data_IF_698885075651
#
_entry.id   IF_698885075651
#
_cell.length_a   1.000
_cell.length_b   1.000
_cell.length_c   1.000
_cell.angle_alpha   90.00
_cell.angle_beta   90.00
_cell.angle_gamma   90.00
#
_symmetry.space_group_name_H-M   'P 1'
#
loop_
_entity.id
_entity.type
_entity.pdbx_description
1 polymer ?
#
# COMPACT_ATOMS: atom_id res chain seq x y z
N UNK A 1 -1.30 21.73 -10.73
CA UNK A 1 -2.05 21.20 -9.53
C UNK A 1 -0.59 21.23 -8.26
N UNK A 2 -1.23 21.65 -7.54
CA UNK A 2 0.00 21.93 -6.20
C UNK A 2 -0.04 20.69 -5.43
N UNK A 3 0.70 20.27 -4.57
CA UNK A 3 0.90 19.36 -3.49
C UNK A 3 1.51 19.40 -2.27
N UNK A 4 1.20 19.37 -1.41
CA UNK A 4 1.22 19.99 -0.53
C UNK A 4 2.13 18.30 0.60
N UNK A 5 2.98 18.34 1.05
CA UNK A 5 3.37 17.36 1.34
C UNK A 5 4.33 17.74 2.83
N UNK A 6 3.67 17.50 3.99
CA UNK A 6 3.35 17.87 5.43
C UNK A 6 4.66 17.21 6.19
N UNK A 7 5.82 18.03 6.41
CA UNK A 7 6.77 17.71 7.57
C UNK A 7 6.80 18.17 8.89
N UNK A 8 6.71 16.70 9.79
CA UNK A 8 6.46 17.04 10.93
C UNK A 8 7.56 16.41 11.92
N UNK A 9 8.18 16.74 13.61
CA UNK A 9 9.19 16.42 14.05
C UNK A 9 9.82 14.79 13.97
N UNK A 10 8.55 14.34 14.37
CA UNK A 10 7.96 12.75 14.71
C UNK A 10 8.13 11.43 13.30
N UNK A 11 7.83 12.13 12.43
CA UNK A 11 7.36 11.76 11.22
C UNK A 11 8.56 10.66 10.69
N UNK A 12 7.74 9.27 10.17
CA UNK A 12 8.66 8.37 9.51
C UNK A 12 8.87 8.50 8.30
N UNK A 13 10.00 9.16 7.57
CA UNK A 13 10.71 9.89 6.29
C UNK A 13 10.25 9.15 5.20
N UNK A 14 9.86 7.52 4.91
CA UNK A 14 9.54 7.13 3.85
C UNK A 14 7.98 7.21 3.71
N UNK A 15 7.40 7.69 4.89
CA UNK A 15 6.01 7.53 4.75
C UNK A 15 5.99 8.93 3.69
N UNK A 16 6.43 9.66 3.88
CA UNK A 16 6.21 11.09 2.53
C UNK A 16 7.15 11.23 1.74
N UNK A 17 8.49 10.58 1.65
CA UNK A 17 9.83 10.58 0.86
C UNK A 17 9.18 9.71 -0.22
N UNK A 18 8.52 8.64 -0.13
CA UNK A 18 7.95 7.68 -1.27
C UNK A 18 6.69 7.68 -1.91
N UNK A 19 5.61 9.17 -1.68
CA UNK A 19 4.91 9.90 -2.36
C UNK A 19 5.59 11.25 -3.24
N UNK A 20 6.59 11.55 -2.81
CA UNK A 20 6.91 13.15 -2.98
C UNK A 20 7.73 12.15 -4.38
N UNK A 21 8.23 11.46 -4.41
CA UNK A 21 9.78 10.82 -5.19
C UNK A 21 8.67 10.31 -6.79
N UNK A 22 7.66 9.33 -6.51
CA UNK A 22 6.84 8.82 -7.46
C UNK A 22 6.07 10.04 -8.17
N UNK A 23 5.31 11.14 -7.36
CA UNK A 23 5.33 12.28 -7.94
C UNK A 23 5.94 13.22 -8.89
N UNK A 24 7.06 13.01 -8.24
CA UNK A 24 8.90 13.72 -9.22
C UNK A 24 8.80 12.55 -9.93
N UNK A 25 9.25 11.45 -10.17
CA UNK A 25 9.45 11.08 -11.41
C UNK A 25 7.87 11.02 -12.83
N UNK A 26 6.84 11.06 -11.96
CA UNK A 26 5.63 11.34 -12.25
C UNK A 26 5.78 12.81 -13.39
N UNK A 27 6.39 13.62 -13.04
CA UNK A 27 6.40 14.87 -13.62
C UNK A 27 8.00 14.59 -14.68
N UNK A 28 8.77 13.98 -14.14
CA UNK A 28 10.06 13.58 -15.47
C UNK A 28 9.70 12.97 -16.43
N UNK A 29 8.56 11.92 -16.08
CA UNK A 29 7.96 11.17 -17.40
C UNK A 29 7.20 11.56 -18.48
N UNK A 30 6.47 12.86 -17.48
CA UNK A 30 5.19 13.79 -18.25
C UNK A 30 6.22 14.20 -19.42
N UNK A 31 7.12 15.11 -18.86
CA UNK A 31 8.10 16.08 -19.47
C UNK A 31 8.74 15.39 -20.73
N UNK A 32 9.25 13.90 -20.66
CA UNK A 32 9.79 13.50 -21.60
C UNK A 32 8.86 12.55 -22.78
N UNK A 33 7.81 11.91 -22.63
CA UNK A 33 6.94 11.70 -23.21
C UNK A 33 5.97 12.35 -24.23
N UNK A 34 6.55 13.95 -23.82
CA UNK A 34 5.84 14.93 -24.76
C UNK A 34 4.54 15.41 -24.88
N UNK A 35 3.95 14.41 -24.06
CA UNK A 35 2.45 14.13 -23.84
C UNK A 35 1.75 15.85 -23.25
N UNK A 36 1.11 15.77 -24.22
CA UNK A 36 0.33 17.36 -24.80
C UNK A 36 -0.04 17.68 -23.39
N UNK A 37 0.37 19.27 -23.54
CA UNK A 37 -0.61 20.55 -22.86
C UNK A 37 -1.38 20.70 -21.73
N UNK A 38 -1.81 19.71 -21.68
CA UNK A 38 -3.53 19.53 -20.98
C UNK A 38 -2.95 18.65 -19.33
N UNK A 39 -1.59 18.06 -19.28
CA UNK A 39 -0.96 17.63 -17.86
C UNK A 39 -0.43 18.41 -17.49
N UNK A 40 -0.81 19.17 -16.50
CA UNK A 40 -0.01 20.54 -15.78
C UNK A 40 0.68 19.62 -14.56
N UNK A 41 2.16 19.91 -14.89
CA UNK A 41 3.16 19.24 -13.95
C UNK A 41 2.55 19.64 -12.48
N UNK A 42 2.36 19.04 -11.38
CA UNK A 42 2.06 19.39 -10.45
C UNK A 42 3.72 19.54 -9.70
N UNK A 43 3.59 21.38 -9.20
CA UNK A 43 4.06 21.87 -7.81
C UNK A 43 4.17 21.06 -6.74
N UNK A 44 5.16 20.25 -5.66
CA UNK A 44 5.51 19.66 -5.17
C UNK A 44 6.29 20.34 -4.19
N UNK A 45 5.61 21.03 -3.04
CA UNK A 45 5.67 21.36 -1.68
C UNK A 45 5.86 21.26 -0.77
N UNK A 46 7.08 20.92 0.24
CA UNK A 46 7.38 20.78 1.41
C UNK A 46 6.63 21.45 2.64
N UNK A 47 5.55 21.29 3.16
CA UNK A 47 4.82 22.20 4.36
C UNK A 47 5.48 21.53 5.75
N UNK A 48 6.04 22.58 6.51
CA UNK A 48 6.38 22.28 7.45
C UNK A 48 5.44 22.71 8.91
N UNK A 49 5.88 22.65 10.04
CA UNK A 49 5.22 23.64 11.00
C UNK A 49 5.46 25.31 11.05
N UNK A 50 6.98 25.36 10.94
CA UNK A 50 7.43 26.79 10.69
C UNK A 50 8.71 26.53 9.39
N UNK A 51 9.13 27.42 8.68
CA UNK A 51 9.84 27.34 7.61
C UNK A 51 11.66 26.60 8.15
N UNK A 52 11.85 26.30 9.62
CA UNK A 52 12.61 25.89 10.23
C UNK A 52 13.42 24.30 9.45
N UNK A 53 14.48 23.89 9.41
CA UNK A 53 15.23 22.72 9.27
C UNK A 53 14.52 21.83 10.36
N UNK A 54 13.91 20.48 9.70
CA UNK A 54 13.04 19.41 10.90
C UNK A 54 14.11 18.18 11.25
N UNK A 55 14.61 18.63 11.94
CA UNK A 55 15.21 16.96 12.60
C UNK A 55 14.54 15.51 12.76
N UNK A 56 14.79 14.69 11.99
CA UNK A 56 13.70 13.52 12.28
C UNK A 56 14.46 12.58 13.38
N UNK A 57 13.70 11.59 13.98
CA UNK A 57 14.34 10.48 14.90
C UNK A 57 15.22 9.46 14.26
N UNK A 58 15.37 9.77 12.70
CA UNK A 58 16.49 8.65 12.09
C UNK A 58 17.40 9.38 11.96
N UNK A 59 17.58 10.50 12.55
CA UNK A 59 18.75 11.27 12.14
C UNK A 59 18.98 11.91 10.97
N UNK A 60 17.85 11.47 9.76
CA UNK A 60 17.87 12.38 8.63
C UNK A 60 16.72 14.21 9.02
N UNK A 61 17.51 14.89 8.13
CA UNK A 61 16.82 16.03 7.95
C UNK A 61 16.49 16.68 6.95
N UNK A 62 15.01 17.42 6.77
CA UNK A 62 14.26 17.99 6.12
C UNK A 62 13.85 19.56 6.06
N UNK A 63 14.19 19.90 4.68
CA UNK A 63 14.13 21.51 4.43
C UNK A 63 12.52 21.74 3.72
N UNK A 64 11.84 22.29 5.02
CA UNK A 64 10.16 22.80 4.48
C UNK A 64 10.58 23.68 3.33
N UNK A 65 9.73 24.12 2.30
CA UNK A 65 9.87 24.75 1.69
C UNK A 65 8.68 26.39 1.85
N UNK A 66 8.08 26.08 2.51
CA UNK A 66 7.02 27.14 3.73
C UNK A 66 6.63 25.99 4.91
N UNK A 67 6.01 26.98 5.56
CA UNK A 67 5.30 26.66 6.85
C UNK A 67 3.67 26.72 6.82
N UNK A 68 3.30 26.48 7.87
CA UNK A 68 1.84 26.28 7.43
C UNK A 68 0.97 27.90 7.05
N UNK A 69 0.35 27.89 5.83
CA UNK A 69 -0.26 29.32 5.35
C UNK A 69 -1.42 29.20 4.84
N UNK A 70 -2.06 29.70 4.57
CA UNK A 70 -3.55 29.90 3.92
C UNK A 70 -3.80 30.24 3.02
N UNK A 71 -2.67 29.00 2.33
CA UNK A 71 -3.01 28.64 0.38
C UNK A 71 -3.53 27.33 0.23
N UNK A 72 -4.07 27.09 -0.69
CA UNK A 72 -4.64 26.23 -0.95
C UNK A 72 -4.26 25.11 -2.28
N UNK A 73 -3.67 24.07 -1.69
CA UNK A 73 -3.12 23.05 -2.07
C UNK A 73 -4.66 22.11 -2.69
N UNK A 74 -4.40 21.34 -3.77
CA UNK A 74 -5.24 20.46 -4.56
C UNK A 74 -4.91 19.16 -4.14
N UNK A 75 -3.98 19.04 -3.37
CA UNK A 75 -3.54 17.65 -2.82
C UNK A 75 -2.79 17.61 -1.01
N UNK A 76 -3.15 17.07 -0.13
CA UNK A 76 -2.08 16.87 0.99
C UNK A 76 -1.96 15.88 1.50
N UNK A 77 -0.47 15.28 1.42
CA UNK A 77 0.02 14.43 2.08
C UNK A 77 0.30 14.42 3.59
N UNK A 78 -0.34 13.60 4.69
CA UNK A 78 0.27 13.72 6.39
C UNK A 78 0.88 12.55 6.15
N UNK A 79 2.20 12.10 6.74
CA UNK A 79 3.02 11.62 6.75
C UNK A 79 2.59 10.38 7.99
N UNK A 80 3.01 9.14 8.20
CA UNK A 80 2.84 8.36 9.54
C UNK A 80 4.05 8.98 10.60
N UNK A 81 3.76 8.99 11.77
CA UNK A 81 4.66 9.34 13.01
C UNK A 81 4.99 8.00 13.59
N UNK A 82 6.62 7.91 14.16
CA UNK A 82 7.06 7.45 14.98
C UNK A 82 6.17 7.42 16.64
N UNK A 83 6.45 5.90 16.57
CA UNK A 83 5.37 5.79 17.99
C UNK A 83 3.84 6.03 18.05
N UNK A 84 3.54 6.73 19.58
CA UNK A 84 2.99 7.11 20.04
C UNK A 84 2.30 8.45 19.15
N UNK A 85 0.96 8.49 18.10
CA UNK A 85 0.75 9.98 17.64
C UNK A 85 0.36 10.72 18.30
N UNK A 86 -0.34 10.83 19.99
CA UNK A 86 -0.91 11.38 20.95
C UNK A 86 -0.35 12.28 20.99
N UNK A 87 0.52 12.66 21.93
CA UNK A 87 1.65 13.62 21.54
C UNK A 87 1.74 14.56 20.41
N UNK A 88 2.58 14.24 19.82
CA UNK A 88 2.36 14.98 18.30
C UNK A 88 1.41 15.29 17.82
N UNK A 89 0.34 14.76 17.58
CA UNK A 89 -1.11 15.70 17.95
C UNK A 89 -1.41 17.08 18.38
N UNK A 90 -1.77 16.30 19.70
CA UNK A 90 -1.92 17.38 20.76
C UNK A 90 -1.27 18.62 20.90
N UNK A 91 0.53 18.34 20.01
CA UNK A 91 0.90 19.47 20.22
C UNK A 91 1.12 20.35 19.28
N UNK A 92 0.64 20.29 18.47
CA UNK A 92 0.31 20.83 16.82
C UNK A 92 -1.22 20.80 16.71
N UNK A 93 -1.99 21.94 17.75
CA UNK A 93 -3.19 22.05 17.02
C UNK A 93 -3.70 22.98 15.37
N UNK A 94 -2.41 23.79 15.59
CA UNK A 94 -2.35 24.45 14.51
C UNK A 94 -2.37 23.33 12.65
N UNK A 95 -1.92 22.56 13.15
CA UNK A 95 -1.38 21.26 11.82
C UNK A 95 -2.77 20.92 11.61
N UNK A 96 -3.86 20.36 12.84
CA UNK A 96 -5.15 20.56 12.77
C UNK A 96 -6.41 20.85 12.14
N UNK A 97 -5.99 22.60 12.37
CA UNK A 97 -6.66 23.56 12.37
C UNK A 97 -6.64 23.83 10.51
N UNK A 98 -5.30 23.49 10.00
CA UNK A 98 -4.88 23.76 8.78
C UNK A 98 -5.47 22.35 7.68
N UNK A 99 -5.19 21.55 8.30
CA UNK A 99 -5.54 20.15 7.86
C UNK A 99 -7.49 20.16 7.23
N UNK A 100 -7.80 20.95 8.59
CA UNK A 100 -9.20 21.06 8.47
C UNK A 100 -9.69 21.97 7.42
N UNK A 101 -9.19 23.34 6.91
CA UNK A 101 -9.22 24.56 6.22
C UNK A 101 -8.62 24.13 4.74
N UNK A 102 -7.70 23.27 4.91
CA UNK A 102 -7.35 22.43 3.28
C UNK A 102 -8.36 21.74 2.70
N UNK A 103 -9.03 21.01 3.29
CA UNK A 103 -10.19 19.65 3.31
C UNK A 103 -11.24 21.11 2.92
N UNK A 104 -11.72 21.71 3.66
CA UNK A 104 -12.77 22.53 3.70
C UNK A 104 -12.88 23.40 2.17
N UNK A 105 -11.69 24.24 2.30
CA UNK A 105 -11.17 24.60 0.73
C UNK A 105 -10.92 24.21 -0.95
N UNK A 106 -11.56 22.33 -0.19
CA UNK A 106 -11.48 21.33 -1.36
C UNK A 106 -10.60 20.37 -1.91
N UNK A 107 -9.44 20.70 -0.93
CA UNK A 107 -7.80 19.55 -1.04
C UNK A 107 -8.63 18.50 -0.73
N UNK A 108 -7.46 17.20 -1.72
CA UNK A 108 -7.90 15.76 -1.25
C UNK A 108 -6.62 15.55 -0.53
N UNK A 109 -7.34 15.19 0.85
CA UNK A 109 -6.10 14.63 1.80
C UNK A 109 -5.94 13.23 2.40
N UNK A 110 -4.57 12.87 2.13
CA UNK A 110 -4.02 11.48 1.91
C UNK A 110 -3.21 11.48 3.54
N UNK A 111 -3.55 10.51 4.08
CA UNK A 111 -3.34 10.16 5.53
C UNK A 111 -2.50 8.62 5.35
N UNK A 112 -1.14 8.79 6.25
CA UNK A 112 -0.65 7.46 6.06
C UNK A 112 -0.54 6.95 7.52
N UNK A 113 -0.71 5.88 7.44
CA UNK A 113 -0.62 5.23 9.02
C UNK A 113 -0.98 5.99 10.49
N UNK A 114 -0.16 6.67 11.00
CA UNK A 114 -1.25 7.07 11.83
C UNK A 114 -1.02 8.63 11.71
N UNK A 115 -0.57 9.17 10.27
CA UNK A 115 -1.19 10.56 10.08
C UNK A 115 -2.51 10.74 10.06
N UNK A 116 -3.54 9.36 9.82
CA UNK A 116 -4.88 9.56 9.98
C UNK A 116 -5.23 10.08 11.18
N UNK A 117 -4.68 10.36 12.39
CA UNK A 117 -4.44 11.12 13.31
C UNK A 117 -5.25 12.50 13.42
N UNK A 118 -4.29 13.28 12.24
CA UNK A 118 -4.58 14.85 12.18
C UNK A 118 -5.83 14.83 11.26
N UNK A 119 -6.14 13.75 10.96
CA UNK A 119 -7.54 14.17 10.01
C UNK A 119 -8.82 13.47 10.95
N UNK A 120 -8.64 12.86 11.77
CA UNK A 120 -9.33 12.30 12.95
C UNK A 120 -9.80 13.66 13.81
N UNK A 121 -8.54 14.03 14.58
CA UNK A 121 -8.85 15.12 15.37
C UNK A 121 -9.56 16.64 14.71
N UNK A 122 -9.30 16.63 13.26
CA UNK A 122 -9.67 17.63 12.53
C UNK A 122 -10.87 17.84 12.41
N UNK A 123 -11.69 16.09 12.90
CA UNK A 123 -13.06 16.02 13.02
C UNK A 123 -13.65 15.24 11.43
N UNK A 124 -13.03 15.37 10.81
CA UNK A 124 -13.22 15.02 8.96
C UNK A 124 -13.59 13.72 8.65
N UNK A 125 -13.43 12.59 9.27
CA UNK A 125 -13.62 10.98 9.37
C UNK A 125 -15.23 11.04 10.65
N UNK A 126 -15.29 11.66 11.46
CA UNK A 126 -16.69 11.57 11.91
C UNK A 126 -17.62 10.27 11.06
N UNK A 127 -18.17 9.08 11.43
CA UNK A 127 -18.97 8.76 10.99
C UNK A 127 -18.78 8.22 9.23
N UNK A 128 -17.69 8.10 9.06
CA UNK A 128 -16.60 7.70 7.84
C UNK A 128 -15.61 6.20 8.16
N UNK A 129 -15.56 6.17 6.98
CA UNK A 129 -13.98 4.61 6.92
C UNK A 129 -13.09 5.30 7.21
N UNK A 130 -12.39 5.11 7.99
CA UNK A 130 -10.84 5.25 8.14
C UNK A 130 -9.66 3.52 8.21
N UNK A 131 -8.61 3.85 7.45
CA UNK A 131 -7.67 2.62 8.10
C UNK A 131 -6.18 3.38 8.71
N UNK A 132 -5.97 2.88 9.38
CA UNK A 132 -4.34 3.70 10.07
C UNK A 132 -3.54 1.91 10.40
N UNK A 133 -2.16 2.51 10.87
CA UNK A 133 -1.28 1.21 10.96
C UNK A 133 -1.92 -0.20 12.28
N UNK A 134 -1.85 -1.07 11.50
CA UNK A 134 -2.55 -2.38 12.46
C UNK A 134 -2.17 -2.52 13.92
N UNK A 135 -0.73 -1.50 14.29
CA UNK A 135 -0.62 -1.79 15.51
C UNK A 135 -1.25 -0.60 16.23
N UNK A 136 -1.81 0.42 15.93
CA UNK A 136 -2.52 1.52 16.80
C UNK A 136 -3.79 0.92 16.58
N UNK A 137 -4.35 0.30 15.41
CA UNK A 137 -5.95 -0.35 15.60
C UNK A 137 -6.58 0.20 17.17
N UNK A 138 -6.21 -0.39 18.23
CA UNK A 138 -7.18 -0.16 19.36
C UNK A 138 -6.63 1.20 20.12
N UNK A 139 -5.75 1.59 20.20
CA UNK A 139 -5.74 3.24 20.66
C UNK A 139 -6.13 4.32 19.19
N UNK A 140 -6.65 3.60 18.18
CA UNK A 140 -7.18 5.03 17.29
C UNK A 140 -8.68 4.69 17.65
N UNK A 141 -9.10 3.46 17.94
CA UNK A 141 -10.89 3.09 18.26
C UNK A 141 -11.13 3.83 19.23
N UNK A 142 -10.15 3.51 20.27
CA UNK A 142 -10.11 4.41 21.44
C UNK A 142 -10.13 5.54 21.86
N UNK A 143 -9.51 6.17 20.86
CA UNK A 143 -9.06 7.92 20.71
C UNK A 143 -10.52 8.49 19.77
N UNK A 144 -10.76 8.04 18.73
CA UNK A 144 -12.07 8.48 17.59
C UNK A 144 -13.23 7.14 17.71
N UNK A 145 -14.10 7.44 18.15
CA UNK A 145 -15.00 6.19 18.39
C UNK A 145 -15.88 6.86 17.71
N UNK A 146 -16.00 7.80 17.16
CA UNK A 146 -16.89 7.99 16.17
C UNK A 146 -16.32 8.11 15.00
N UNK A 147 -15.08 7.33 14.23
CA UNK A 147 -14.59 6.69 13.04
C UNK A 147 -15.18 5.61 13.08
N UNK A 148 -15.17 4.83 12.03
CA UNK A 148 -15.60 4.05 11.45
C UNK A 148 -14.27 3.13 11.09
N UNK A 149 -13.55 2.38 11.97
CA UNK A 149 -11.95 2.29 11.57
C UNK A 149 -12.39 0.59 10.96
N UNK A 150 -11.81 0.53 9.71
CA UNK A 150 -11.76 -0.85 9.02
C UNK A 150 -10.45 -1.47 9.04
N UNK A 151 -10.44 -2.19 9.81
CA UNK A 151 -9.38 -2.69 10.05
C UNK A 151 -8.60 -3.91 9.36
N UNK A 152 -9.36 -4.30 8.00
CA UNK A 152 -9.11 -4.80 7.53
C UNK A 152 -9.06 -4.73 5.49
N UNK A 153 -8.75 -3.40 5.98
CA UNK A 153 -8.99 -2.50 4.64
C UNK A 153 -7.23 -1.59 4.31
N UNK A 154 -6.66 -1.62 3.69
CA UNK A 154 -5.10 -1.02 3.68
C UNK A 154 -5.12 0.42 3.27
N UNK A 155 -6.14 0.01 2.20
CA UNK A 155 -6.92 1.65 1.90
C UNK A 155 -8.30 1.78 2.06
N UNK A 156 -8.89 2.91 2.85
CA UNK A 156 -10.04 3.42 2.46
C UNK A 156 -10.18 4.70 2.22
N UNK A 157 -10.88 5.13 1.60
CA UNK A 157 -11.76 6.32 1.24
C UNK A 157 -13.01 7.07 1.28
N UNK A 158 -12.98 8.35 1.86
CA UNK A 158 -14.62 8.89 1.88
C UNK A 158 -14.45 10.19 1.30
N UNK A 159 -15.19 10.35 -0.02
CA UNK A 159 -15.05 11.75 -0.61
C UNK A 159 -13.83 11.83 -1.14
N UNK A 160 -12.78 13.00 -0.53
CA UNK A 160 -11.60 13.68 -0.60
C UNK A 160 -11.01 13.32 0.16
N UNK A 161 -11.08 12.14 1.27
CA UNK A 161 -10.28 11.84 2.49
C UNK A 161 -9.69 10.42 1.65
N UNK A 162 -8.66 9.71 2.01
CA UNK A 162 -7.84 8.99 1.77
C UNK A 162 -6.82 8.33 3.31
N UNK A 163 -6.88 7.30 3.56
CA UNK A 163 -6.15 6.57 4.35
C UNK A 163 -5.59 5.59 4.30
N UNK A 164 -4.12 5.49 3.91
CA UNK A 164 -3.02 4.11 3.70
C UNK A 164 -2.43 3.83 4.99
N UNK A 165 -2.80 2.43 5.30
CA UNK A 165 -2.75 1.56 6.57
C UNK A 165 -0.76 1.17 6.65
N UNK A 166 -0.42 1.43 5.50
CA UNK A 166 1.44 1.12 5.44
C UNK A 166 1.87 1.93 4.22
N UNK A 167 2.87 1.68 4.48
CA UNK A 167 3.81 2.45 3.57
C UNK A 167 3.97 1.82 1.86
N UNK A 168 3.48 0.57 1.27
CA UNK A 168 3.04 -0.17 0.39
C UNK A 168 1.61 0.23 -0.32
N UNK A 169 0.52 0.59 0.94
CA UNK A 169 -0.65 0.82 0.45
C UNK A 169 -0.83 2.33 0.23
N UNK A 170 0.58 3.28 0.80
CA UNK A 170 1.11 4.17 0.30
C UNK A 170 1.05 4.76 -2.04
N UNK A 171 1.84 3.84 -1.53
CA UNK A 171 2.33 3.62 -2.69
C UNK A 171 1.86 3.20 -3.90
N UNK A 172 0.10 2.13 -3.65
CA UNK A 172 -0.93 2.10 -4.17
C UNK A 172 -1.81 3.10 -4.26
N UNK A 173 -2.19 4.22 -3.34
CA UNK A 173 -3.07 5.24 -3.39
C UNK A 173 -2.04 5.97 -4.15
N UNK A 174 -0.88 6.34 -4.19
CA UNK A 174 0.16 7.21 -4.62
C UNK A 174 -0.22 6.92 -6.32
N UNK A 175 0.69 5.93 -7.05
CA UNK A 175 0.39 5.15 -8.18
C UNK A 175 -1.43 5.56 -8.58
N UNK A 176 -2.22 5.30 -7.73
CA UNK A 176 -3.80 5.30 -8.07
C UNK A 176 -3.80 6.83 -8.95
N UNK A 177 -3.44 7.79 -8.35
CA UNK A 177 -3.37 9.32 -8.49
C UNK A 177 -3.08 9.87 -8.97
N UNK A 178 -1.71 9.34 -9.17
CA UNK A 178 -0.84 9.45 -10.64
C UNK A 178 -1.37 8.65 -11.65
N UNK A 179 -2.01 7.90 -11.71
CA UNK A 179 -2.96 7.23 -13.02
C UNK A 179 -3.81 8.47 -12.91
N UNK A 180 -5.04 8.80 -11.69
CA UNK A 180 -5.72 9.76 -12.35
C UNK A 180 -5.46 11.24 -13.11
N UNK A 181 -4.04 11.85 -12.66
CA UNK A 181 -3.60 12.71 -12.98
C UNK A 181 -2.87 13.14 -14.26
N UNK A 182 -1.69 11.77 -14.18
CA UNK A 182 -0.68 11.90 -15.47
C UNK A 182 -0.99 10.81 -16.52
N UNK A 183 -2.56 10.09 -16.29
CA UNK A 183 -2.76 8.96 -17.24
C UNK A 183 -2.25 7.56 -17.09
N UNK A 184 -3.04 6.66 -17.57
CA UNK A 184 -2.37 5.09 -17.67
C UNK A 184 -0.81 4.67 -17.73
N UNK A 185 -0.38 5.35 -18.83
CA UNK A 185 0.97 5.07 -19.34
C UNK A 185 2.28 5.74 -18.31
N UNK A 186 2.02 6.51 -17.60
CA UNK A 186 2.80 7.23 -16.74
C UNK A 186 2.90 6.63 -15.47
N UNK A 187 1.64 5.98 -15.04
CA UNK A 187 1.48 4.94 -13.55
C UNK A 187 1.79 3.77 -14.06
N UNK A 188 1.75 3.11 -15.08
CA UNK A 188 2.32 1.72 -15.74
C UNK A 188 3.26 1.66 -15.66
N UNK A 189 4.45 2.63 -16.37
CA UNK A 189 6.28 3.04 -16.32
C UNK A 189 6.75 2.93 -14.60
N UNK A 190 5.80 3.67 -13.82
CA UNK A 190 6.46 4.01 -12.29
C UNK A 190 6.17 2.75 -11.10
N UNK A 191 4.71 1.80 -11.83
CA UNK A 191 4.88 0.94 -11.36
C UNK A 191 5.88 -0.34 -11.54
N UNK A 192 6.34 -0.55 -12.56
CA UNK A 192 7.50 -1.13 -12.87
C UNK A 192 8.16 -0.64 -12.76
N UNK A 193 8.88 0.18 -12.29
CA UNK A 193 10.53 1.07 -11.73
C UNK A 193 10.29 0.97 -10.56
N UNK A 194 9.22 1.67 -9.40
CA UNK A 194 9.27 1.15 -7.63
C UNK A 194 8.43 0.44 -7.28
N UNK A 195 8.01 -0.40 -8.00
CA UNK A 195 7.29 -1.78 -7.75
C UNK A 195 7.28 -3.38 -8.28
N UNK A 196 8.41 -4.13 -7.86
CA UNK A 196 8.96 -5.18 -8.38
C UNK A 196 7.74 -6.86 -8.16
N UNK A 197 6.83 -5.98 -6.89
CA UNK A 197 5.57 -6.81 -6.47
C UNK A 197 4.38 -7.13 -7.97
N UNK A 198 3.33 -7.82 -7.70
CA UNK A 198 2.56 -7.74 -8.36
C UNK A 198 0.93 -7.27 -7.37
N UNK A 199 1.02 -5.80 -7.58
CA UNK A 199 0.18 -4.96 -7.17
C UNK A 199 -1.16 -5.26 -6.80
N UNK A 200 -2.29 -5.56 -5.92
CA UNK A 200 -3.55 -5.75 -6.55
C UNK A 200 -4.13 -4.08 -6.82
N UNK A 201 -5.03 -4.49 -8.18
CA UNK A 201 -5.70 -2.91 -8.20
C UNK A 201 -6.07 -1.95 -6.83
N UNK A 202 -6.16 -1.03 -7.42
CA UNK A 202 -6.43 -0.12 -6.20
C UNK A 202 -7.72 -0.46 -5.53
N UNK A 203 -8.68 -0.21 -6.62
CA UNK A 203 -10.18 -0.53 -6.32
C UNK A 203 -10.64 -2.12 -5.54
N UNK A 204 -9.52 -3.06 -5.18
CA UNK A 204 -9.49 -4.37 -4.37
C UNK A 204 -8.95 -4.02 -3.26
N UNK A 205 -8.04 -3.10 -3.20
CA UNK A 205 -7.55 -2.69 -1.77
C UNK A 205 -8.18 -1.46 -0.93
N UNK A 206 -9.00 -0.69 -1.82
CA UNK A 206 -9.86 0.17 -1.25
C UNK A 206 -11.06 -0.01 -0.45
N UNK A 207 -11.51 0.72 0.58
CA UNK A 207 -13.02 0.51 0.79
C UNK A 207 -13.48 2.33 0.09
N UNK A 208 -14.48 2.20 -0.27
CA UNK A 208 -15.07 3.16 -0.81
C UNK A 208 -16.65 3.54 0.14
N UNK A 209 -16.60 5.00 0.62
CA UNK A 209 -18.08 4.90 1.21
C UNK A 209 -19.25 4.93 0.34
N UNK A 210 -20.21 4.22 0.96
CA UNK A 210 -21.03 3.92 -0.02
C UNK A 210 -21.41 2.59 -1.22
N UNK A 211 -20.48 1.72 -1.07
CA UNK A 211 -20.23 0.67 -1.54
C UNK A 211 -20.64 -0.07 -0.12
N UNK A 212 -21.59 -1.30 -0.57
CA UNK A 212 -22.24 -2.20 0.08
C UNK A 212 -21.37 -3.31 0.56
N UNK A 213 -20.58 -3.12 1.63
CA UNK A 213 -19.81 -4.04 2.13
C UNK A 213 -19.97 -5.77 1.96
N UNK A 214 -20.84 -6.13 1.16
CA UNK A 214 -21.26 -7.18 0.71
C UNK A 214 -20.48 -7.65 -0.78
N UNK A 215 -19.33 -6.81 -1.47
CA UNK A 215 -18.44 -7.05 -2.12
C UNK A 215 -17.40 -7.85 -1.84
N UNK A 216 -16.60 -7.44 -0.66
CA UNK A 216 -15.73 -7.90 -0.03
C UNK A 216 -15.62 -8.58 1.16
N UNK A 217 -15.71 -9.73 0.68
CA UNK A 217 -16.04 -10.91 1.98
C UNK A 217 -14.80 -10.98 3.04
N UNK A 218 -15.23 -10.04 4.56
CA UNK A 218 -14.24 -10.05 5.40
C UNK A 218 -13.12 -11.23 5.68
N UNK A 219 -14.41 -12.10 5.84
CA UNK A 219 -13.60 -13.37 6.57
C UNK A 219 -12.41 -14.11 5.53
N UNK A 220 -13.02 -13.91 4.03
CA UNK A 220 -11.88 -14.74 2.96
C UNK A 220 -10.58 -13.69 3.36
N UNK A 221 -10.82 -12.60 3.60
CA UNK A 221 -9.72 -11.25 3.32
C UNK A 221 -8.40 -11.90 4.59
N UNK A 222 -9.35 -12.04 5.47
CA UNK A 222 -8.24 -12.60 6.45
C UNK A 222 -7.98 -13.71 6.06
N UNK A 223 -8.60 -14.82 5.86
CA UNK A 223 -8.00 -16.28 5.60
C UNK A 223 -7.01 -16.11 4.30
N UNK A 224 -6.95 -15.05 3.15
CA UNK A 224 -5.88 -15.02 2.54
C UNK A 224 -4.84 -14.32 3.28
N UNK A 225 -4.96 -13.48 4.28
CA UNK A 225 -3.82 -13.13 5.46
C UNK A 225 -3.14 -14.44 5.75
N UNK A 226 -3.69 -15.16 6.55
CA UNK A 226 -3.68 -15.78 7.12
C UNK A 226 -2.36 -17.17 6.47
N UNK A 227 -3.25 -17.32 5.15
CA UNK A 227 -2.69 -18.18 4.07
C UNK A 227 -1.52 -17.44 3.57
N UNK A 228 -1.00 -16.52 3.09
CA UNK A 228 -0.03 -16.28 2.67
C UNK A 228 0.68 -16.22 4.46
N UNK A 229 0.86 -15.52 5.41
CA UNK A 229 1.76 -15.94 6.40
C UNK A 229 2.47 -17.56 6.61
N UNK A 230 1.48 -18.10 6.01
CA UNK A 230 1.96 -19.41 5.91
C UNK A 230 2.61 -20.80 5.35
N UNK A 231 2.60 -19.95 4.38
CA UNK A 231 2.82 -20.29 2.89
C UNK A 231 4.22 -21.65 3.04
N UNK A 232 4.67 -21.50 3.55
CA UNK A 232 6.33 -22.64 4.06
C UNK A 232 5.34 -23.71 4.95
N UNK A 233 4.04 -23.81 5.35
CA UNK A 233 3.57 -25.25 6.27
C UNK A 233 3.21 -26.01 4.80
N UNK A 234 3.93 -27.01 4.53
CA UNK A 234 3.87 -28.67 3.61
C UNK A 234 2.32 -29.06 3.70
N UNK A 235 1.67 -28.87 5.17
CA UNK A 235 0.11 -29.60 4.78
C UNK A 235 -0.44 -28.38 5.14
N UNK A 236 -1.03 -27.58 4.30
CA UNK A 236 -1.97 -26.32 5.03
C UNK A 236 -3.51 -27.20 3.88
N UNK A 237 -4.24 -28.08 5.21
CA UNK A 237 -5.38 -28.22 4.53
C UNK A 237 -6.55 -27.05 4.35
N UNK A 238 -7.04 -27.06 3.19
CA UNK A 238 -7.95 -25.99 3.15
C UNK A 238 -9.43 -26.37 4.25
N UNK A 239 -9.66 -27.69 4.59
CA UNK A 239 -10.49 -28.00 5.46
C UNK A 239 -9.93 -27.08 6.96
N UNK A 240 -9.00 -27.32 7.33
CA UNK A 240 -8.47 -26.73 8.38
C UNK A 240 -8.86 -25.14 8.38
N UNK A 241 -8.40 -24.73 7.45
CA UNK A 241 -8.68 -23.24 7.16
C UNK A 241 -9.86 -22.48 6.77
N UNK A 242 -10.71 -23.47 6.37
CA UNK A 242 -11.67 -22.84 6.86
C UNK A 242 -12.69 -23.23 8.39
N UNK A 243 -12.42 -24.30 8.75
CA UNK A 243 -12.58 -24.27 10.39
C UNK A 243 -11.83 -23.05 10.82
N UNK A 244 -11.05 -22.76 10.77
CA UNK A 244 -10.21 -21.52 11.45
C UNK A 244 -11.18 -20.75 11.37
N UNK A 245 -11.91 -20.20 10.30
CA UNK A 245 -12.63 -19.04 10.05
C UNK A 245 -14.10 -19.45 10.00
N UNK A 246 -14.48 -20.30 11.18
CA UNK A 246 -15.87 -20.62 11.50
C UNK A 246 -16.70 -21.39 10.16
N UNK A 247 -16.17 -21.87 9.02
CA UNK A 247 -16.86 -22.53 7.81
C UNK A 247 -16.74 -23.69 7.84
N UNK A 248 -17.78 -24.51 6.80
CA UNK A 248 -17.26 -25.93 6.43
C UNK A 248 -16.19 -25.70 5.18
N UNK A 249 -15.87 -26.34 4.67
CA UNK A 249 -14.83 -26.45 3.38
C UNK A 249 -15.68 -26.14 2.11
N UNK A 250 -17.09 -26.82 2.09
CA UNK A 250 -17.69 -25.97 0.93
C UNK A 250 -17.94 -24.66 0.55
N UNK A 251 -18.65 -24.42 1.83
CA UNK A 251 -18.78 -22.70 2.38
C UNK A 251 -17.71 -21.97 2.08
N UNK A 252 -16.68 -22.26 2.78
CA UNK A 252 -15.06 -21.59 2.44
C UNK A 252 -14.95 -21.65 1.40
N UNK A 253 -14.92 -22.58 0.53
CA UNK A 253 -15.08 -22.70 -1.05
C UNK A 253 -15.61 -21.60 -2.10
N UNK A 254 -16.64 -21.84 -1.81
CA UNK A 254 -17.83 -21.08 -2.37
C UNK A 254 -17.22 -19.70 -2.33
N UNK A 255 -17.46 -19.15 -0.98
CA UNK A 255 -17.34 -17.74 -0.46
C UNK A 255 -15.75 -17.14 -1.09
N UNK A 256 -15.00 -18.02 -0.81
CA UNK A 256 -13.68 -17.71 -1.77
C UNK A 256 -13.61 -17.41 -3.16
N UNK A 257 -14.27 -18.15 -4.02
CA UNK A 257 -14.69 -18.14 -4.96
C UNK A 257 -15.16 -16.89 -5.79
N UNK A 258 -16.25 -16.80 -4.63
CA UNK A 258 -16.98 -15.43 -4.98
C UNK A 258 -15.96 -14.35 -4.81
N UNK A 259 -15.60 -14.05 -3.91
CA UNK A 259 -14.54 -13.12 -3.20
C UNK A 259 -13.36 -12.78 -4.17
N UNK A 260 -12.76 -14.36 -4.76
CA UNK A 260 -11.62 -14.21 -5.36
C UNK A 260 -11.27 -14.37 -6.69
N UNK A 261 -12.63 -14.77 -7.36
CA UNK A 261 -12.49 -15.80 -8.88
C UNK A 261 -11.79 -16.71 -8.48
N UNK A 262 -11.05 -17.45 -7.79
CA UNK A 262 -10.30 -18.44 -7.60
C UNK A 262 -10.81 -19.35 -6.65
N UNK A 263 -9.95 -20.60 -6.55
CA UNK A 263 -10.54 -21.70 -5.58
C UNK A 263 -9.54 -21.42 -4.69
N UNK A 264 -9.15 -21.71 -3.16
CA UNK A 264 -8.37 -21.57 -1.99
C UNK A 264 -7.11 -21.77 -2.38
N UNK A 265 -7.19 -23.22 -3.44
CA UNK A 265 -6.28 -24.21 -3.60
C UNK A 265 -5.38 -23.24 -4.77
N UNK A 266 -6.15 -23.21 -5.44
CA UNK A 266 -5.55 -22.29 -6.92
C UNK A 266 -4.89 -20.78 -6.32
N UNK A 267 -5.40 -20.38 -5.26
CA UNK A 267 -4.87 -18.95 -4.51
C UNK A 267 -3.58 -19.58 -3.55
N UNK A 268 -3.56 -20.25 -3.04
CA UNK A 268 -2.52 -20.83 -2.11
C UNK A 268 -1.02 -21.18 -3.27
N UNK A 269 -1.76 -22.08 -4.08
CA UNK A 269 -0.27 -22.38 -5.62
C UNK A 269 0.23 -21.31 -5.62
N UNK A 270 -0.77 -20.41 -6.50
CA UNK A 270 -0.37 -18.79 -6.94
C UNK A 270 0.61 -18.33 -5.75
N UNK A 271 0.49 -18.62 -4.47
CA UNK A 271 1.52 -17.09 -3.74
C UNK A 271 2.19 -18.05 -3.65
N UNK A 272 2.26 -19.52 -3.40
CA UNK A 272 4.03 -19.74 -2.88
C UNK A 272 4.57 -19.99 -4.38
N UNK A 273 4.21 -20.26 -5.98
CA UNK A 273 4.94 -19.99 -7.01
C UNK A 273 5.55 -18.32 -6.96
N UNK A 274 4.94 -17.63 -6.86
CA UNK A 274 5.57 -16.24 -6.81
C UNK A 274 6.66 -15.73 -5.67
N UNK A 275 6.41 -16.65 -4.35
CA UNK A 275 7.57 -16.61 -3.62
C UNK A 275 8.76 -17.75 -4.15
N UNK A 276 8.52 -18.81 -4.86
CA UNK A 276 9.27 -19.84 -5.59
C UNK A 276 10.36 -19.05 -7.02
N UNK A 277 9.54 -18.15 -7.39
CA UNK A 277 10.11 -16.99 -8.07
C UNK A 277 10.78 -15.95 -7.58
N UNK A 278 10.80 -15.23 -6.64
CA UNK A 278 11.67 -14.39 -5.93
C UNK A 278 12.84 -15.09 -5.33
N UNK A 279 12.83 -16.38 -4.64
CA UNK A 279 13.85 -17.06 -4.00
C UNK A 279 14.97 -17.42 -5.57
N UNK A 280 14.18 -17.64 -6.24
CA UNK A 280 14.84 -18.40 -7.71
C UNK A 280 15.50 -16.81 -8.37
N UNK A 281 15.31 -16.16 -8.17
CA UNK A 281 15.92 -14.78 -8.33
C UNK A 281 17.32 -13.90 -7.57
N UNK A 282 16.41 -13.90 -6.19
CA UNK A 282 17.08 -13.48 -5.21
C UNK A 282 18.48 -14.52 -4.55
N UNK A 283 18.39 -15.73 -4.23
CA UNK A 283 19.04 -16.85 -3.86
C UNK A 283 19.76 -17.54 -4.35
N UNK A 284 20.73 -18.21 -3.99
CA UNK A 284 21.14 -19.27 -4.31
C UNK A 284 21.00 -20.65 -3.44
N UNK A 285 19.80 -20.54 -3.59
CA UNK A 285 19.01 -21.98 -3.12
C UNK A 285 18.85 -22.59 -4.03
N UNK A 286 19.12 -24.42 -3.55
CA UNK A 286 18.69 -25.53 -4.92
C UNK A 286 17.16 -25.67 -5.06
N UNK A 287 17.25 -25.70 -6.23
CA UNK A 287 15.37 -25.83 -6.73
C UNK A 287 14.93 -26.74 -5.85
N UNK A 288 15.00 -27.75 -5.12
CA UNK A 288 14.78 -28.65 -3.87
C UNK A 288 14.56 -27.86 -2.74
N UNK A 289 15.61 -27.14 -2.23
CA UNK A 289 15.39 -25.82 -0.62
C UNK A 289 14.27 -25.04 -1.16
N UNK A 290 14.13 -24.86 -1.91
CA UNK A 290 12.71 -23.71 -3.06
C UNK A 290 11.55 -24.17 -2.84
N UNK A 291 11.50 -25.70 -3.28
CA UNK A 291 10.60 -26.55 -3.34
C UNK A 291 9.88 -26.80 -1.97
N UNK A 292 10.83 -27.25 -0.93
CA UNK A 292 10.31 -27.48 0.25
C UNK A 292 9.91 -25.95 1.47
N UNK A 293 11.25 -24.98 0.80
CA UNK A 293 10.20 -23.45 1.51
C UNK A 293 9.29 -22.78 1.49
N UNK A 294 8.69 -22.96 -0.13
CA UNK A 294 7.38 -22.39 -0.17
C UNK A 294 6.49 -23.46 -0.32
N UNK A 295 6.96 -24.72 0.82
CA UNK A 295 5.93 -25.99 1.47
C UNK A 295 5.45 -27.05 0.52
N UNK A 296 6.21 -27.23 -0.80
CA UNK A 296 6.41 -28.50 -1.57
C UNK A 296 6.80 -29.14 -1.21
N UNK A 297 6.76 -30.54 -0.65
CA UNK A 297 7.44 -31.39 -0.27
C UNK A 297 8.08 -32.38 -1.30
N UNK A 298 7.18 -32.54 -2.45
CA UNK A 298 7.59 -33.48 -4.07
C UNK A 298 8.01 -32.42 -4.54
N UNK A 299 9.40 -32.24 -5.36
CA UNK A 299 10.15 -31.23 -5.76
C UNK A 299 9.86 -31.66 -6.94
N UNK A 300 9.41 -32.83 -7.82
CA UNK A 300 9.30 -33.31 -9.17
C UNK A 300 7.70 -32.58 -9.99
N UNK A 301 6.83 -32.57 -8.47
CA UNK A 301 5.43 -31.63 -8.46
C UNK A 301 5.47 -30.17 -8.67
N UNK A 302 6.29 -29.77 -7.47
CA UNK A 302 6.51 -28.58 -7.78
C UNK A 302 7.31 -28.01 -8.98
N UNK A 303 7.72 -28.45 -9.47
CA UNK A 303 9.11 -28.19 -10.84
C UNK A 303 8.05 -28.58 -11.98
N UNK A 304 6.73 -29.22 -12.34
CA UNK A 304 5.37 -29.36 -12.81
C UNK A 304 4.55 -28.24 -12.50
N UNK A 305 4.30 -28.27 -11.78
CA UNK A 305 3.44 -26.71 -11.47
C UNK A 305 3.79 -25.58 -11.95
N UNK A 306 5.52 -25.47 -11.81
CA UNK A 306 6.66 -24.09 -11.84
C UNK A 306 6.19 -23.91 -13.52
N UNK A 307 6.40 -25.12 -14.14
CA UNK A 307 6.32 -25.05 -15.34
C UNK A 307 4.95 -24.62 -16.60
N UNK A 308 4.10 -25.25 -15.60
CA UNK A 308 2.41 -24.89 -15.87
C UNK A 308 2.68 -23.31 -15.71
N UNK A 309 2.84 -22.89 -14.87
CA UNK A 309 2.49 -21.69 -14.30
C UNK A 309 3.02 -20.45 -15.36
N UNK A 310 4.80 -20.59 -15.17
CA UNK A 310 5.91 -20.31 -15.76
C UNK A 310 6.46 -20.30 -17.59
N UNK A 311 5.55 -21.33 -17.36
CA UNK A 311 5.83 -21.77 -19.14
C UNK A 311 7.14 -22.58 -19.64
N UNK A 312 8.35 -22.34 -18.26
CA UNK A 312 9.57 -22.60 -18.20
C UNK A 312 9.87 -23.38 -16.66
N UNK A 313 11.04 -24.22 -17.02
CA UNK A 313 11.18 -24.65 -15.76
C UNK A 313 11.89 -24.25 -14.55
N UNK A 314 11.75 -24.45 -13.54
CA UNK A 314 12.19 -23.81 -12.52
C UNK A 314 13.84 -23.19 -12.30
N UNK A 315 14.99 -23.51 -12.96
CA UNK A 315 16.44 -23.77 -13.10
C UNK A 315 16.18 -23.46 -14.81
N UNK A 316 15.10 -23.43 -15.72
CA UNK A 316 15.36 -22.20 -16.75
C UNK A 316 15.31 -21.24 -16.37
N UNK A 317 14.22 -20.64 -15.47
CA UNK A 317 13.87 -19.31 -15.36
C UNK A 317 14.74 -18.58 -14.61
N UNK A 318 15.93 -19.11 -13.54
CA UNK A 318 16.78 -18.80 -12.98
C UNK A 318 18.25 -18.47 -13.57
N UNK A 319 18.41 -19.27 -14.98
CA UNK A 319 19.20 -18.89 -15.58
C UNK A 319 18.97 -17.64 -16.45
N UNK A 320 17.55 -18.25 -17.29
CA UNK A 320 17.62 -16.75 -18.00
C UNK A 320 17.10 -15.38 -17.11
N UNK A 321 16.78 -15.36 -15.57
CA UNK A 321 17.02 -14.16 -15.23
C UNK A 321 18.03 -13.52 -14.87
N UNK A 322 19.25 -14.50 -14.21
CA UNK A 322 20.68 -14.29 -13.88
C UNK A 322 21.28 -13.65 -15.20
N UNK A 323 20.69 -14.43 -16.32
CA UNK A 323 21.59 -14.00 -17.88
C UNK A 323 21.09 -12.77 -18.31
N UNK A 324 20.48 -12.04 -17.74
CA UNK A 324 19.03 -10.86 -18.43
C UNK A 324 20.16 -9.42 -17.54
N UNK A 325 20.46 -9.97 -15.77
CA UNK A 325 20.95 -9.12 -14.61
C UNK A 325 22.41 -8.56 -15.36
N UNK A 326 23.46 -9.69 -15.90
CA UNK A 326 24.69 -9.45 -15.97
C UNK A 326 24.68 -8.72 -17.54
N UNK A 327 24.03 -8.91 -18.79
CA UNK A 327 23.61 -8.42 -20.03
C UNK A 327 23.16 -6.93 -20.19
N UNK A 328 22.92 -6.40 -18.78
CA UNK A 328 22.84 -4.69 -19.12
C UNK A 328 24.10 -3.79 -18.43
N UNK A 329 25.51 -4.62 -18.14
CA UNK A 329 26.46 -3.65 -18.27
C UNK A 329 27.53 -3.57 -19.58
N UNK A 330 26.68 -3.28 -20.38
CA UNK A 330 28.04 -2.63 -21.78
C UNK A 330 26.95 -1.35 -22.15
#
# INVERSE_FOLDING_TARGET
MRIAFVITPNMLATSLTNAYELFFAANQSARRTGLSVTSEIAELVKVGLTEDRVELPSGLSLQPDTGLKQEVFDMVYLPAMWRNPRPVVRNNPALVDWVRWQYEHGAIINSTGTGVCFVAEAGLLNDKPATTHWYFFEQFARDYPLVELKRQHFITTAGKLYCAGSINALTDLTLHHVHRFYGKDVADHLSQHFSHEVRQPFDRLSFKQGENDNQTDETILQAQIWMQNHLNKAAISISNVASLFGMSQRNFTRRFRSATNMTPVQYLQNQRLREAKELLQNSNLSISEIAYRVGYMDVSYFTKLFKQFMSITPKQYRTTIRAKLFSSSD
#
